data_IF_523968601106
#
_entry.id   IF_523968601106
#
_cell.length_a   1.000
_cell.length_b   1.000
_cell.length_c   1.000
_cell.angle_alpha   90.00
_cell.angle_beta   90.00
_cell.angle_gamma   90.00
#
_symmetry.space_group_name_H-M   'P 1'
#
loop_
_entity.id
_entity.type
_entity.pdbx_description
1 polymer ?
#
# COMPACT_ATOMS: atom_id res chain seq x y z
N UNK A 1 -0.42 -10.32 -11.42
CA UNK A 1 -1.16 -9.64 -10.95
C UNK A 1 -0.31 -8.70 -9.56
N UNK A 2 -0.59 -7.02 -9.76
CA UNK A 2 0.07 -6.25 -9.01
C UNK A 2 -1.41 -5.84 -8.57
N UNK A 3 -0.84 -5.60 -7.12
CA UNK A 3 -1.62 -5.01 -6.18
C UNK A 3 -1.26 -3.71 -5.15
N UNK A 4 -1.76 -2.75 -5.94
CA UNK A 4 -1.25 -1.35 -4.85
C UNK A 4 -1.87 -1.11 -3.72
N UNK A 5 -1.29 -0.71 -2.61
CA UNK A 5 -2.17 -0.86 -1.24
C UNK A 5 -1.73 1.01 -0.60
N UNK A 6 -2.42 1.59 -0.79
CA UNK A 6 -2.53 3.09 -0.10
C UNK A 6 -3.13 3.45 1.14
N UNK A 7 -1.91 3.58 2.13
CA UNK A 7 -2.23 3.95 3.06
C UNK A 7 -1.36 2.57 4.02
N UNK A 8 -0.07 2.91 5.07
CA UNK A 8 0.25 1.64 5.79
C UNK A 8 -0.22 1.67 7.35
N UNK A 9 -1.90 2.06 7.53
CA UNK A 9 -1.99 1.98 8.49
C UNK A 9 -2.23 0.73 8.93
N UNK A 10 -3.30 0.57 10.07
CA UNK A 10 -3.64 -0.74 10.53
C UNK A 10 -3.87 -1.91 9.48
N UNK A 11 -5.38 -1.15 8.38
CA UNK A 11 -5.77 -2.26 7.78
C UNK A 11 -5.00 -2.24 6.52
N UNK A 12 -4.34 -1.10 6.27
CA UNK A 12 -3.45 -1.37 5.03
C UNK A 12 -2.19 -1.91 5.11
N UNK A 13 -1.68 -2.54 6.49
CA UNK A 13 -0.63 -3.36 6.71
C UNK A 13 -0.98 -4.91 6.85
N UNK A 14 -2.21 -5.30 7.51
CA UNK A 14 -2.83 -6.60 7.38
C UNK A 14 -3.52 -7.00 6.25
N UNK A 15 -3.54 -5.68 5.16
CA UNK A 15 -3.71 -6.52 3.50
C UNK A 15 -2.36 -7.00 2.86
N UNK A 16 -1.57 -5.72 3.40
CA UNK A 16 -0.14 -6.00 2.76
C UNK A 16 0.40 -7.52 3.46
N UNK A 17 0.15 -7.58 4.21
CA UNK A 17 0.67 -9.18 5.06
C UNK A 17 0.02 -10.43 4.27
N UNK A 18 -1.53 -9.42 4.64
CA UNK A 18 -2.28 -11.25 3.76
C UNK A 18 -1.84 -11.40 2.18
N UNK A 19 -1.80 -10.35 1.52
CA UNK A 19 -1.87 -10.48 0.24
C UNK A 19 0.26 -10.69 0.04
N UNK A 20 0.60 -10.16 0.58
CA UNK A 20 2.41 -10.98 0.22
C UNK A 20 2.52 -12.07 0.55
N UNK A 21 2.22 -12.48 1.17
CA UNK A 21 1.79 -14.19 1.44
C UNK A 21 1.54 -15.74 0.50
N UNK A 22 0.82 -14.28 -0.73
CA UNK A 22 0.26 -15.26 -2.08
C UNK A 22 1.10 -14.47 -3.17
N UNK A 23 0.85 -15.25 -4.17
CA UNK A 23 1.49 -14.81 -5.32
C UNK A 23 1.39 -13.41 -6.32
N UNK A 24 0.89 -12.52 -5.62
CA UNK A 24 0.36 -11.43 -6.01
C UNK A 24 1.91 -10.21 -5.81
N UNK A 25 2.04 -9.48 -6.85
CA UNK A 25 3.21 -8.43 -6.47
C UNK A 25 2.35 -7.46 -5.88
N UNK A 26 3.26 -6.97 -4.47
CA UNK A 26 2.42 -6.14 -3.43
C UNK A 26 2.77 -4.87 -3.28
N UNK A 27 2.32 -3.63 -3.58
CA UNK A 27 3.23 -2.58 -3.03
C UNK A 27 2.29 -1.60 -2.61
N UNK A 28 2.85 -0.89 -1.52
CA UNK A 28 2.38 -0.03 -0.64
C UNK A 28 2.72 1.54 -0.47
N UNK A 29 2.15 2.42 -0.42
CA UNK A 29 2.17 4.44 -0.41
C UNK A 29 1.77 4.67 1.03
N UNK A 30 2.96 5.42 1.31
CA UNK A 30 2.09 6.32 2.37
C UNK A 30 3.49 6.95 2.82
N UNK A 31 2.69 8.26 3.45
CA UNK A 31 3.91 9.00 3.89
C UNK A 31 5.01 9.31 4.75
N UNK A 32 4.80 7.83 5.82
CA UNK A 32 5.51 7.23 7.04
C UNK A 32 6.26 6.18 6.56
N UNK A 33 7.91 6.76 6.23
CA UNK A 33 9.07 5.96 5.90
C UNK A 33 8.85 4.79 6.80
N UNK A 34 8.87 4.82 8.18
CA UNK A 34 8.95 4.16 9.39
C UNK A 34 8.15 2.59 9.29
N UNK A 35 6.98 3.03 8.83
CA UNK A 35 5.82 2.07 8.78
C UNK A 35 6.41 0.99 7.85
N UNK A 36 6.89 1.95 6.54
CA UNK A 36 6.86 1.67 5.35
C UNK A 36 8.25 0.23 5.28
N UNK A 37 9.48 0.96 5.70
CA UNK A 37 10.49 -0.32 6.48
C UNK A 37 10.16 -1.15 7.19
N UNK A 38 9.56 -1.27 8.19
CA UNK A 38 8.93 -2.23 9.05
C UNK A 38 8.24 -3.23 7.92
N UNK A 39 7.37 -3.25 7.69
CA UNK A 39 6.78 -3.95 6.41
C UNK A 39 7.59 -4.70 5.14
N UNK A 40 8.37 -3.63 5.31
CA UNK A 40 9.63 -4.20 4.20
C UNK A 40 10.42 -4.89 4.93
N UNK A 41 10.76 -4.79 6.15
CA UNK A 41 11.65 -5.96 6.84
C UNK A 41 10.82 -7.28 7.08
N UNK A 42 9.42 -7.57 6.95
CA UNK A 42 8.46 -8.50 7.64
C UNK A 42 8.05 -9.20 6.68
N UNK A 43 8.00 -8.31 5.86
CA UNK A 43 7.42 -9.03 4.20
C UNK A 43 7.78 -8.35 2.79
N UNK A 44 7.88 -9.63 1.87
CA UNK A 44 8.57 -9.35 0.57
C UNK A 44 7.56 -8.49 -0.33
N UNK A 45 7.36 -7.15 -0.34
CA UNK A 45 6.99 -6.12 -0.82
C UNK A 45 7.56 -4.94 -1.15
N UNK A 46 7.21 -4.27 -2.02
CA UNK A 46 7.65 -3.44 -2.66
C UNK A 46 7.18 -1.79 -1.56
N UNK A 47 7.27 -0.25 -1.25
CA UNK A 47 7.10 0.84 -0.72
C UNK A 47 7.55 1.64 -1.42
N UNK A 48 6.62 2.92 -1.60
CA UNK A 48 6.58 4.10 -2.01
C UNK A 48 6.37 4.98 -1.10
N UNK A 49 7.23 6.21 -0.74
CA UNK A 49 6.79 7.20 0.06
C UNK A 49 6.00 8.19 -0.64
N UNK A 50 5.26 8.29 -0.51
CA UNK A 50 4.28 9.91 -0.68
C UNK A 50 2.64 9.89 -0.74
N UNK A 51 2.22 10.85 -1.26
CA UNK A 51 0.80 11.33 -1.20
C UNK A 51 -0.10 10.16 -1.86
N UNK A 52 -1.03 9.50 -1.43
CA UNK A 52 -1.96 8.23 -1.82
C UNK A 52 -2.92 8.90 -3.38
N UNK A 53 -2.93 10.75 -3.30
CA UNK A 53 -3.71 11.44 -4.13
C UNK A 53 -2.95 11.86 -5.61
N UNK A 54 -1.50 12.27 -5.38
CA UNK A 54 -0.81 12.32 -6.28
C UNK A 54 -0.42 11.50 -7.18
N UNK A 55 -0.80 11.40 -8.93
CA UNK A 55 -0.82 10.81 -9.83
C UNK A 55 0.91 10.30 -9.53
N UNK A 56 1.71 11.19 -9.73
CA UNK A 56 3.15 10.92 -9.79
C UNK A 56 3.59 9.42 -8.61
N UNK A 57 2.71 9.42 -8.17
CA UNK A 57 3.13 8.66 -7.03
C UNK A 57 3.03 7.30 -7.41
N UNK A 58 1.43 7.43 -7.78
CA UNK A 58 1.16 6.15 -8.43
C UNK A 58 1.95 5.67 -9.44
N UNK A 59 2.43 6.73 -10.26
CA UNK A 59 3.61 6.10 -11.41
C UNK A 59 4.55 5.49 -10.66
N UNK A 60 5.10 5.99 -9.67
CA UNK A 60 6.39 5.92 -9.06
C UNK A 60 6.34 4.20 -8.66
N UNK A 61 4.84 3.84 -7.93
CA UNK A 61 4.52 2.75 -7.15
C UNK A 61 4.49 1.42 -8.66
N UNK A 62 4.26 1.92 -9.50
CA UNK A 62 4.36 0.60 -10.57
C UNK A 62 2.60 0.39 -11.06
N UNK A 63 2.06 1.53 -10.40
CA UNK A 63 0.66 1.19 -10.80
C UNK A 63 0.11 1.66 -12.63
N UNK A 64 -0.28 0.24 -13.26
CA UNK A 64 -0.69 0.37 -14.69
C UNK A 64 -2.44 -0.16 -15.03
N UNK A 65 -2.74 -0.92 -16.01
CA UNK A 65 -3.92 -0.94 -16.40
C UNK A 65 -4.29 -2.60 -15.63
N UNK A 66 -3.35 -2.92 -14.86
CA UNK A 66 -3.74 -4.70 -14.67
C UNK A 66 -3.86 -4.70 -12.80
N UNK A 67 -2.95 -3.11 -12.38
CA UNK A 67 -3.10 -2.82 -11.34
C UNK A 67 -4.33 -2.74 -10.36
N UNK A 68 -4.57 -3.31 -9.14
CA UNK A 68 -5.17 -3.32 -8.14
C UNK A 68 -5.02 -2.21 -7.35
N UNK A 69 -6.29 -1.58 -7.11
CA UNK A 69 -5.61 -0.15 -6.43
C UNK A 69 -6.41 -0.14 -5.27
N UNK A 70 -5.98 -0.41 -3.65
CA UNK A 70 -7.04 -0.35 -2.90
C UNK A 70 -6.55 0.30 -1.52
N UNK A 71 -7.09 1.27 -1.56
CA UNK A 71 -7.38 2.70 -1.17
C UNK A 71 -7.54 2.39 0.54
N UNK A 72 -7.01 2.94 1.37
CA UNK A 72 -7.25 2.22 2.50
C UNK A 72 -6.32 3.40 3.78
N UNK A 73 -6.79 4.39 3.63
CA UNK A 73 -6.43 5.42 4.39
C UNK A 73 -6.67 5.38 5.72
N UNK A 74 -5.79 6.17 6.28
CA UNK A 74 -6.26 6.65 7.77
C UNK A 74 -7.96 6.86 8.02
N UNK A 75 -8.13 7.35 7.35
CA UNK A 75 -9.88 7.70 7.25
C UNK A 75 -10.77 6.71 7.29
N UNK A 76 -10.39 5.65 7.75
CA UNK A 76 -10.99 4.29 8.13
C UNK A 76 -11.91 5.07 9.39
N UNK A 77 -11.44 5.07 10.46
CA UNK A 77 -12.35 5.72 11.32
C UNK A 77 -13.51 6.82 11.42
N UNK A 78 -13.40 7.59 10.37
CA UNK A 78 -14.52 8.61 9.94
C UNK A 78 -15.46 7.24 9.12
N UNK A 79 -15.45 6.90 8.78
CA UNK A 79 -16.40 5.87 7.69
C UNK A 79 -16.85 4.84 8.33
N UNK A 80 -16.39 4.26 9.59
CA UNK A 80 -17.23 3.73 10.58
C UNK A 80 -18.71 3.86 11.11
N UNK A 81 -19.46 5.37 10.81
CA UNK A 81 -20.40 5.81 11.19
C UNK A 81 -21.31 5.21 10.64
#
# INVERSE_FOLDING_TARGET
MKILILGAGRVGSSLASTLSKQEYEVSIVDLNKEKLLRLQEDYDLATEIGHASHPNTLERAGADQDTIVLAVTNSDECNIT
#
